data_IF_737387429840
#
_entry.id   IF_737387429840
#
_cell.length_a   1.000
_cell.length_b   1.000
_cell.length_c   1.000
_cell.angle_alpha   90.00
_cell.angle_beta   90.00
_cell.angle_gamma   90.00
#
_symmetry.space_group_name_H-M   'P 1'
#
loop_
_entity.id
_entity.type
_entity.pdbx_description
1 polymer ?
#
# COMPACT_ATOMS: atom_id res chain seq x y z
N UNK A 1 -15.51 4.31 -7.09
CA UNK A 1 -15.66 3.07 -5.99
C UNK A 1 -14.86 2.77 -5.52
N UNK A 2 -13.84 2.16 -7.02
CA UNK A 2 -12.85 0.93 -6.39
C UNK A 2 -11.99 1.68 -5.26
N UNK A 3 -11.48 2.29 -5.45
CA UNK A 3 -10.20 3.11 -4.47
C UNK A 3 -10.89 2.94 -3.03
N UNK A 4 -11.85 3.31 -2.64
CA UNK A 4 -13.12 2.93 -1.39
C UNK A 4 -13.09 1.46 -1.26
N UNK A 5 -13.51 0.90 -1.70
CA UNK A 5 -13.85 -0.77 -1.84
C UNK A 5 -12.36 -1.29 -1.25
N UNK A 6 -10.98 -0.83 -2.38
CA UNK A 6 -9.90 -1.56 -1.49
C UNK A 6 -9.30 -0.64 0.01
N UNK A 7 -9.58 0.70 0.36
CA UNK A 7 -9.14 1.29 1.58
C UNK A 7 -9.84 0.36 2.87
N UNK A 8 -11.12 0.07 2.86
CA UNK A 8 -12.24 -0.53 3.02
C UNK A 8 -11.76 -2.02 3.67
N UNK A 9 -11.03 -2.40 2.38
CA UNK A 9 -10.49 -3.65 2.30
C UNK A 9 -9.21 -4.33 3.25
N UNK A 10 -8.57 -3.28 2.94
CA UNK A 10 -6.99 -3.17 3.58
C UNK A 10 -7.04 -2.67 4.92
N UNK A 11 -8.46 -1.84 5.57
CA UNK A 11 -8.56 -1.59 7.45
C UNK A 11 -9.29 -2.85 7.50
N UNK A 12 -9.61 -3.69 7.15
CA UNK A 12 -9.86 -4.96 7.65
C UNK A 12 -8.58 -6.24 7.38
N UNK A 13 -7.87 -6.39 6.58
CA UNK A 13 -6.92 -7.25 6.29
C UNK A 13 -5.99 -6.90 6.96
N UNK A 14 -5.78 -5.56 7.38
CA UNK A 14 -4.26 -5.22 8.45
C UNK A 14 -3.27 -5.48 7.91
N UNK A 15 -2.64 -5.80 7.04
CA UNK A 15 -1.18 -5.87 6.97
C UNK A 15 0.10 -5.61 7.55
N UNK A 16 0.57 -6.65 7.53
CA UNK A 16 1.87 -5.76 8.43
C UNK A 16 2.73 -4.30 7.92
N UNK A 17 2.86 -4.85 6.47
CA UNK A 17 3.59 -3.39 5.73
C UNK A 17 2.63 -3.35 4.29
N UNK A 18 2.65 -2.50 3.74
CA UNK A 18 2.57 -2.56 2.26
C UNK A 18 3.43 -1.48 1.22
N UNK A 19 3.70 -1.77 -0.15
CA UNK A 19 4.48 -1.76 -0.48
C UNK A 19 3.93 -1.33 -2.15
N UNK A 20 3.50 0.01 -2.38
CA UNK A 20 2.56 0.27 -3.19
C UNK A 20 4.01 0.52 -4.55
N UNK A 21 3.49 0.24 -5.75
CA UNK A 21 4.72 0.65 -6.64
C UNK A 21 4.51 0.62 -8.06
N UNK A 22 5.18 0.99 -8.81
CA UNK A 22 4.77 1.35 -10.59
C UNK A 22 3.37 2.04 -10.96
N UNK A 23 2.40 1.36 -11.07
CA UNK A 23 1.31 2.32 -11.64
C UNK A 23 0.27 3.01 -10.53
N UNK A 24 0.33 2.51 -9.52
CA UNK A 24 0.03 3.27 -8.28
C UNK A 24 0.12 4.53 -8.07
N UNK A 25 -0.85 5.56 -8.10
CA UNK A 25 -0.40 7.20 -8.48
C UNK A 25 -0.49 7.57 -6.89
N UNK A 26 0.18 8.55 -6.59
CA UNK A 26 0.59 10.04 -5.24
C UNK A 26 -0.72 9.99 -4.54
N UNK A 27 -1.75 9.69 -5.31
CA UNK A 27 -3.29 10.19 -4.69
C UNK A 27 -3.58 8.90 -3.96
N UNK A 28 -3.03 7.92 -4.66
CA UNK A 28 -3.95 6.38 -4.37
C UNK A 28 -3.06 6.19 -3.02
N UNK A 29 -1.79 6.36 -3.09
CA UNK A 29 -0.43 5.90 -2.12
C UNK A 29 -1.05 7.10 -0.41
N UNK A 30 -1.49 8.29 -0.68
CA UNK A 30 -1.70 9.08 0.39
C UNK A 30 -3.39 8.34 0.71
N UNK A 31 -3.72 7.99 -0.17
CA UNK A 31 -4.90 7.46 0.98
C UNK A 31 -4.94 6.24 1.15
N UNK A 32 -3.90 5.23 1.02
CA UNK A 32 -3.62 4.16 1.77
C UNK A 32 -2.76 4.04 2.56
N UNK A 33 -1.73 5.19 2.70
CA UNK A 33 -1.15 5.41 4.40
C UNK A 33 -1.87 6.02 5.22
N UNK A 34 -3.63 5.98 4.91
CA UNK A 34 -4.21 6.68 6.18
C UNK A 34 -4.65 4.78 6.78
N UNK A 35 -4.75 4.17 6.36
CA UNK A 35 -5.13 2.74 6.73
C UNK A 35 -4.15 1.45 6.89
N UNK A 36 -3.33 1.55 5.76
CA UNK A 36 -1.79 0.80 5.93
C UNK A 36 -1.15 1.09 6.07
N UNK A 37 0.51 0.41 6.66
CA UNK A 37 1.81 1.08 6.70
C UNK A 37 2.55 0.38 5.41
N UNK A 38 2.06 1.70 4.65
CA UNK A 38 2.70 2.10 3.45
C UNK A 38 3.85 2.50 3.67
N UNK A 39 4.96 1.68 2.79
CA UNK A 39 6.13 1.82 3.35
C UNK A 39 6.60 1.99 1.38
N UNK A 40 7.79 3.09 1.37
CA UNK A 40 8.48 3.85 0.33
C UNK A 40 8.98 2.67 -0.42
N UNK A 41 9.15 2.96 -2.29
CA UNK A 41 9.60 1.39 -3.31
C UNK A 41 10.33 2.27 -3.76
N UNK A 42 11.82 1.52 -3.91
CA UNK A 42 12.86 2.00 -5.26
C UNK A 42 13.17 0.90 -5.99
N UNK A 43 14.00 1.64 -6.75
CA UNK A 43 14.26 0.69 -8.06
C UNK A 43 15.15 0.28 -7.70
N UNK A 44 15.63 -1.28 -7.59
CA UNK A 44 16.17 -2.04 -7.50
C UNK A 44 16.31 -2.60 -5.54
N UNK A 45 15.40 -2.31 -5.08
CA UNK A 45 15.02 -3.10 -3.77
C UNK A 45 14.56 -4.11 -4.13
N UNK A 46 15.56 -4.72 -3.18
CA UNK A 46 15.04 -6.20 -2.09
C UNK A 46 14.84 -6.31 -1.00
N UNK A 47 13.63 -7.26 -1.04
CA UNK A 47 13.02 -7.49 0.60
C UNK A 47 13.38 -9.45 0.94
N UNK A 48 13.88 -9.29 2.34
CA UNK A 48 13.79 -10.14 2.70
C UNK A 48 12.82 -11.07 3.96
N UNK A 49 11.94 -12.17 3.36
CA UNK A 49 10.70 -12.49 4.29
C UNK A 49 11.13 -13.58 4.73
N UNK A 50 10.49 -13.84 6.01
CA UNK A 50 10.65 -14.80 7.42
C UNK A 50 9.87 -16.15 7.41
#
# INVERSE_FOLDING_TARGET
>A
EQLQGTLEFMKKLKPKEVHACHCTDLKSKIALSKVANLKEVGVGQTFEYK
#
